data_IF_252125010875
#
_entry.id   IF_252125010875
#
_cell.length_a   1.000
_cell.length_b   1.000
_cell.length_c   1.000
_cell.angle_alpha   90.00
_cell.angle_beta   90.00
_cell.angle_gamma   90.00
#
_symmetry.space_group_name_H-M   'P 1'
#
loop_
_entity.id
_entity.type
_entity.pdbx_description
1 polymer ?
#
# COMPACT_ATOMS: atom_id res chain seq x y z
N UNK A 1 15.70 -3.66 -1.84
CA UNK A 1 15.12 -2.59 -1.06
C UNK A 1 16.20 -1.47 -0.47
N UNK A 2 16.24 0.03 -0.89
CA UNK A 2 17.16 0.89 0.09
C UNK A 2 16.52 0.94 1.31
N UNK A 3 17.31 1.40 2.46
CA UNK A 3 17.31 2.29 3.35
C UNK A 3 16.41 3.06 3.25
N UNK A 4 16.19 3.86 2.85
CA UNK A 4 14.55 5.38 2.51
C UNK A 4 13.56 4.55 2.60
N UNK A 5 13.44 3.57 1.33
CA UNK A 5 12.13 3.00 1.05
C UNK A 5 11.24 2.39 1.93
N UNK A 6 12.74 1.70 2.95
CA UNK A 6 12.33 0.68 4.21
C UNK A 6 11.65 1.60 5.15
N UNK A 7 12.34 2.80 5.54
CA UNK A 7 11.83 3.30 6.78
C UNK A 7 10.36 4.28 6.13
N UNK A 8 10.52 4.95 4.60
CA UNK A 8 8.79 5.31 4.58
C UNK A 8 7.77 4.16 4.17
N UNK A 9 8.02 2.81 4.06
CA UNK A 9 7.06 1.64 4.30
C UNK A 9 7.13 1.67 5.72
N UNK A 10 8.12 1.68 6.43
CA UNK A 10 7.63 1.78 8.14
C UNK A 10 6.81 2.78 8.94
N UNK A 11 7.54 3.72 8.47
CA UNK A 11 6.41 4.75 8.82
C UNK A 11 4.78 4.70 8.32
N UNK A 12 4.79 4.33 7.31
CA UNK A 12 3.44 4.30 6.89
C UNK A 12 2.41 3.35 7.22
N UNK A 13 2.91 2.37 7.58
CA UNK A 13 2.25 1.21 7.87
C UNK A 13 2.02 1.91 9.79
N UNK A 14 2.84 2.22 10.28
CA UNK A 14 2.85 2.65 11.61
C UNK A 14 1.48 3.83 11.66
N UNK A 15 1.07 4.78 10.86
CA UNK A 15 0.17 5.91 11.12
C UNK A 15 -1.28 5.80 12.11
N UNK A 16 -1.13 6.16 12.25
CA UNK A 16 -2.80 6.08 12.81
C UNK A 16 -3.66 5.20 11.66
N UNK A 17 -4.00 5.99 10.19
CA UNK A 17 -4.73 5.20 9.40
C UNK A 17 -4.19 4.27 8.74
N UNK A 18 -4.90 2.54 8.68
CA UNK A 18 -4.28 2.05 7.89
C UNK A 18 -4.13 1.61 6.82
N UNK A 19 -3.08 1.17 5.80
CA UNK A 19 -3.31 1.19 4.44
C UNK A 19 -4.51 0.06 3.92
N UNK A 20 -5.27 0.57 3.35
CA UNK A 20 -6.35 0.63 2.32
C UNK A 20 -6.29 -0.40 1.35
N UNK A 21 -5.27 -0.31 0.90
CA UNK A 21 -4.89 -0.73 -0.66
C UNK A 21 -3.21 -0.72 -0.78
N UNK A 22 -2.68 -1.73 -1.93
CA UNK A 22 -1.79 -0.94 -2.33
C UNK A 22 -1.54 -0.17 -3.32
N UNK A 23 -2.29 0.93 -3.93
CA UNK A 23 -2.14 1.79 -4.56
C UNK A 23 -1.96 2.80 -3.26
N UNK A 24 -2.52 2.68 -2.11
CA UNK A 24 -2.68 3.38 -0.52
C UNK A 24 -1.21 3.51 0.09
N UNK A 25 -0.41 2.17 0.14
CA UNK A 25 0.92 2.39 0.61
C UNK A 25 1.96 2.68 -0.29
N UNK A 26 1.85 2.21 -1.89
CA UNK A 26 2.98 2.99 -2.73
C UNK A 26 2.35 4.46 -2.84
N UNK A 27 1.41 5.11 -2.65
CA UNK A 27 1.00 6.64 -2.43
C UNK A 27 1.75 7.30 -1.24
N UNK A 28 1.41 6.68 0.12
CA UNK A 28 2.18 7.20 1.10
C UNK A 28 3.51 6.64 1.51
N UNK A 29 4.07 5.82 1.60
CA UNK A 29 5.42 5.58 1.63
C UNK A 29 6.61 6.20 0.16
N UNK A 30 5.48 6.61 -0.76
CA UNK A 30 6.19 7.08 -1.76
C UNK A 30 7.68 6.06 -2.31
N UNK A 31 6.88 5.16 -2.61
CA UNK A 31 7.80 3.78 -3.35
C UNK A 31 7.58 3.59 -4.72
N UNK A 32 8.18 3.39 -5.27
CA UNK A 32 7.99 2.80 -7.08
C UNK A 32 7.75 1.64 -6.77
N UNK A 33 7.41 1.13 -8.21
CA UNK A 33 7.06 -0.71 -8.29
C UNK A 33 8.04 -1.66 -8.34
N UNK A 34 9.39 -1.35 -8.23
CA UNK A 34 10.46 -2.16 -8.28
C UNK A 34 10.16 -2.50 -6.50
N UNK A 35 10.06 -1.40 -5.28
CA UNK A 35 10.02 -2.31 -4.11
C UNK A 35 8.66 -2.99 -3.81
N UNK A 36 7.64 -2.06 -4.94
CA UNK A 36 6.03 -3.12 -4.45
C UNK A 36 6.50 -4.63 -4.75
N UNK A 37 6.97 -4.56 -6.19
CA UNK A 37 6.95 -5.94 -6.79
C UNK A 37 7.66 -6.64 -6.05
N UNK A 38 8.73 -6.46 -5.08
CA UNK A 38 9.73 -7.16 -4.10
C UNK A 38 8.34 -7.73 -3.21
N UNK A 39 7.73 -6.85 -2.56
CA UNK A 39 6.97 -6.67 -1.18
C UNK A 39 5.85 -8.00 -1.75
N UNK A 40 5.69 -7.98 -3.15
CA UNK A 40 4.62 -8.74 -3.99
C UNK A 40 5.22 -10.86 -3.66
N UNK A 41 6.19 -10.38 -3.97
CA UNK A 41 7.33 -11.76 -4.06
C UNK A 41 7.25 -12.30 -2.66
N UNK A 42 7.89 -11.29 -1.68
CA UNK A 42 7.85 -11.79 -0.32
C UNK A 42 6.43 -11.96 0.31
N UNK A 43 5.59 -12.22 -0.19
CA UNK A 43 4.07 -12.18 0.42
C UNK A 43 3.45 -10.85 1.15
N UNK A 44 4.27 -10.12 1.44
CA UNK A 44 4.09 -8.39 2.40
C UNK A 44 2.75 -8.34 2.11
N UNK A 45 2.11 -8.12 1.18
CA UNK A 45 0.72 -7.31 0.00
C UNK A 45 -0.10 -8.60 0.13
N UNK A 46 -0.03 -9.70 0.60
CA UNK A 46 -0.90 -10.61 0.25
C UNK A 46 -2.27 -10.37 1.57
N UNK A 47 -4.00 -10.21 0.63
CA UNK A 47 -4.62 -10.07 1.61
C UNK A 47 -5.27 -8.45 1.26
N UNK A 48 -4.38 -7.98 1.01
CA UNK A 48 -4.20 -6.56 0.31
C UNK A 48 -5.34 -6.08 -1.25
N UNK A 49 -6.10 -5.15 -1.40
CA UNK A 49 -6.71 -5.15 -2.39
C UNK A 49 -5.41 -3.99 -3.29
N UNK A 50 -5.82 -4.18 -4.66
CA UNK A 50 -5.16 -3.42 -5.57
C UNK A 50 -5.23 -1.84 -5.10
N UNK A 51 -6.22 -1.35 -5.24
CA UNK A 51 -6.59 0.16 -5.58
C UNK A 51 -7.48 0.58 -4.16
N UNK A 52 -8.10 1.72 -4.09
CA UNK A 52 -9.18 2.42 -2.76
C UNK A 52 -10.42 2.18 -3.42
N UNK A 53 -11.07 1.44 -4.65
CA UNK A 53 -12.23 1.40 -5.33
C UNK A 53 -13.47 1.11 -4.13
N UNK A 54 -14.07 2.92 -4.65
CA UNK A 54 -15.62 2.70 -3.86
C UNK A 54 -16.36 2.56 -5.34
N UNK A 55 -17.32 1.41 -5.40
CA UNK A 55 -18.14 1.25 -6.27
C UNK A 55 -18.71 2.06 -6.29
N UNK A 56 -19.03 2.51 -7.30
CA UNK A 56 -20.39 3.60 -7.50
C UNK A 56 -22.07 3.03 -6.75
N UNK A 57 -22.29 1.90 -6.94
CA UNK A 57 -23.37 0.88 -6.04
C UNK A 57 -23.57 1.37 -4.70
N UNK A 58 -22.34 1.59 -4.24
CA UNK A 58 -22.50 1.47 -2.27
C UNK A 58 -22.74 3.03 -2.15
N UNK A 59 -22.55 4.43 -3.18
CA UNK A 59 -23.27 5.65 -2.55
C UNK A 59 -25.08 5.79 -2.69
N UNK A 60 -25.24 4.75 -3.48
CA UNK A 60 -26.69 4.98 -3.75
C UNK A 60 -27.70 4.11 -2.68
N UNK A 61 -27.23 3.67 -1.86
CA UNK A 61 -28.06 2.60 -0.59
C UNK A 61 -28.80 3.45 0.73
#
# INVERSE_FOLDING_TARGET
>A
MGTVAAESIYKAVHEITPISSIANLKKRAKIGDAATELLRKFGCLQGLQESDQVSFFDMLG
#
